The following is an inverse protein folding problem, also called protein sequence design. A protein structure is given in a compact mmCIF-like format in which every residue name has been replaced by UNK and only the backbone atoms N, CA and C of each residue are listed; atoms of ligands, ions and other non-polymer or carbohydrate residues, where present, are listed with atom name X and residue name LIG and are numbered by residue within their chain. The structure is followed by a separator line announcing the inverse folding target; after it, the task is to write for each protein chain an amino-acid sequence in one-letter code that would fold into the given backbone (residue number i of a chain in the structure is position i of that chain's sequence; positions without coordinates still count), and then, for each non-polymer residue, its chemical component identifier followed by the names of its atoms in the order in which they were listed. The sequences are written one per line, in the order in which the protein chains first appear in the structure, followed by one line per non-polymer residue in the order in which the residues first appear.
data_IF_020792249793
#
_entry.id   IF_020792249793
#
_cell.length_a   1.000
_cell.length_b   1.000
_cell.length_c   1.000
_cell.angle_alpha   90.00
_cell.angle_beta   90.00
_cell.angle_gamma   90.00
#
_symmetry.space_group_name_H-M   'P 1'
#
loop_
_entity.id
_entity.type
_entity.pdbx_description
1 polymer ?
#
# COMPACT_ATOMS: atom_id res chain seq x y z
N UNK A 1 -4.29 -4.53 16.94
CA UNK A 1 -4.18 -3.41 16.91
C UNK A 1 -2.94 -3.47 16.52
N UNK A 2 -2.37 -2.26 15.66
CA UNK A 2 -0.99 -2.25 15.28
C UNK A 2 -0.30 -1.59 16.21
N UNK A 3 0.86 -2.24 16.99
CA UNK A 3 1.32 -1.46 17.92
C UNK A 3 2.43 -0.07 17.37
N UNK A 4 2.90 -0.61 16.21
CA UNK A 4 4.15 0.26 15.04
C UNK A 4 3.17 1.12 14.82
N UNK A 5 2.19 1.25 14.67
CA UNK A 5 1.25 2.60 13.57
C UNK A 5 1.14 3.15 15.38
N UNK A 6 0.89 2.92 16.15
CA UNK A 6 0.31 3.77 18.06
C UNK A 6 2.09 4.53 18.17
N UNK A 7 2.98 3.77 17.99
CA UNK A 7 4.15 4.50 18.61
C UNK A 7 4.44 5.97 17.36
N UNK A 8 4.59 5.55 15.68
CA UNK A 8 4.76 6.15 14.90
C UNK A 8 3.76 7.49 15.24
N UNK A 9 1.74 7.53 15.65
CA UNK A 9 1.35 8.17 15.87
C UNK A 9 1.67 9.55 16.99
N UNK A 10 1.51 8.92 17.97
CA UNK A 10 2.73 9.10 18.87
C UNK A 10 3.46 10.60 19.13
N UNK A 11 4.16 9.99 18.18
CA UNK A 11 5.81 10.60 17.92
C UNK A 11 5.28 11.75 17.17
N UNK A 12 4.35 11.46 16.03
CA UNK A 12 4.08 13.01 15.30
C UNK A 12 3.02 14.18 16.12
N UNK A 13 2.38 13.37 17.21
CA UNK A 13 1.50 14.28 18.05
C UNK A 13 2.43 14.90 19.12
N UNK A 14 3.22 14.48 19.33
CA UNK A 14 4.43 14.45 20.14
C UNK A 14 4.93 16.30 19.39
N UNK A 15 5.77 16.13 18.01
CA UNK A 15 6.35 16.71 17.48
C UNK A 15 5.86 17.84 16.81
N UNK A 16 4.34 17.48 17.07
CA UNK A 16 3.03 18.67 16.53
C UNK A 16 3.04 19.35 18.06
N UNK A 17 2.98 18.86 18.57
CA UNK A 17 2.42 19.94 20.48
C UNK A 17 3.76 20.90 20.76
N UNK A 18 4.85 19.86 20.51
CA UNK A 18 6.21 21.03 20.16
C UNK A 18 6.31 22.59 20.02
N UNK A 19 5.84 22.36 18.74
CA UNK A 19 5.26 23.53 17.93
C UNK A 19 4.00 24.18 17.84
N UNK A 20 3.49 23.89 19.38
CA UNK A 20 2.32 24.78 19.41
C UNK A 20 1.10 24.46 18.76
N UNK A 21 1.19 23.60 17.58
CA UNK A 21 0.19 23.42 16.68
C UNK A 21 -1.25 22.71 16.65
N UNK A 22 -2.44 23.21 16.40
CA UNK A 22 -3.23 22.10 16.57
C UNK A 22 -3.34 20.90 15.14
N UNK A 23 -4.17 19.69 15.35
CA UNK A 23 -4.16 19.22 14.28
C UNK A 23 -4.94 19.47 13.23
N UNK A 24 -5.62 20.52 13.28
CA UNK A 24 -5.99 21.37 12.09
C UNK A 24 -5.16 22.53 11.35
N UNK A 25 -4.22 22.87 12.61
CA UNK A 25 -3.07 23.07 11.67
C UNK A 25 -2.26 22.67 11.14
N UNK A 26 -1.80 21.76 11.32
CA UNK A 26 -1.05 20.75 10.62
C UNK A 26 -1.74 20.04 9.17
N UNK A 27 -2.76 19.59 10.14
CA UNK A 27 -3.53 19.51 8.53
C UNK A 27 -3.69 20.00 7.03
N UNK A 28 -3.23 21.92 7.77
CA UNK A 28 -3.62 22.68 6.30
C UNK A 28 -2.24 22.59 5.67
N UNK A 29 -1.32 22.61 6.86
CA UNK A 29 0.47 22.78 5.97
C UNK A 29 0.35 21.75 5.11
N UNK A 30 0.14 20.52 5.56
CA UNK A 30 0.04 18.94 5.08
C UNK A 30 -0.57 18.89 3.79
N UNK A 31 -1.88 19.41 3.59
CA UNK A 31 -2.16 19.21 2.56
C UNK A 31 -3.52 18.29 2.72
N UNK A 32 -4.06 17.95 4.19
CA UNK A 32 -5.27 17.12 4.31
C UNK A 32 -6.14 17.30 5.08
N UNK A 33 -7.00 16.66 5.43
CA UNK A 33 -8.52 16.82 6.29
C UNK A 33 -7.73 16.97 7.81
N UNK A 34 -8.59 17.17 9.00
CA UNK A 34 -8.19 17.42 9.82
C UNK A 34 -8.09 16.03 10.69
N UNK A 35 -9.48 15.63 9.86
CA UNK A 35 -10.00 13.70 10.51
C UNK A 35 -8.79 12.75 10.14
N UNK A 36 -7.66 13.14 8.88
CA UNK A 36 -6.67 12.60 8.37
C UNK A 36 -5.71 12.70 9.55
N UNK A 37 -5.21 13.74 10.43
CA UNK A 37 -4.11 13.66 11.05
C UNK A 37 -4.26 13.53 12.21
N UNK A 38 -5.87 13.18 12.92
CA UNK A 38 -6.80 12.46 13.88
C UNK A 38 -6.47 11.26 14.09
N UNK A 39 -6.48 10.32 13.19
CA UNK A 39 -6.61 8.76 12.78
C UNK A 39 -4.95 8.62 12.92
N UNK A 40 -3.63 9.28 11.62
CA UNK A 40 -2.67 9.44 12.32
C UNK A 40 -2.18 9.50 13.26
N UNK A 41 -2.35 10.22 14.25
CA UNK A 41 -2.28 10.33 15.92
C UNK A 41 -2.69 9.00 16.63
N UNK A 42 -4.07 8.39 16.03
CA UNK A 42 -4.36 6.95 16.64
C UNK A 42 -3.51 5.81 16.24
N UNK A 43 -2.67 5.54 15.39
CA UNK A 43 -2.11 4.38 14.22
C UNK A 43 -2.54 4.27 13.67
N UNK A 44 -3.06 4.52 12.49
CA UNK A 44 -3.61 4.84 11.33
C UNK A 44 -2.37 5.45 10.45
N UNK A 45 -1.76 3.97 9.85
CA UNK A 45 -1.00 4.65 8.97
C UNK A 45 -1.33 6.01 7.55
N UNK A 46 -0.42 6.29 7.71
CA UNK A 46 -0.38 7.49 6.60
C UNK A 46 0.12 6.76 5.34
N UNK A 47 -0.36 7.57 3.95
CA UNK A 47 0.84 7.10 2.79
C UNK A 47 1.45 7.74 2.38
N UNK A 48 2.90 6.94 2.65
CA UNK A 48 4.38 7.38 1.86
C UNK A 48 4.46 9.08 1.80
N UNK A 49 3.27 9.75 0.72
CA UNK A 49 3.58 11.15 0.56
C UNK A 49 3.12 11.65 1.46
N UNK A 50 2.22 11.35 2.41
CA UNK A 50 1.59 12.44 3.33
C UNK A 50 2.48 11.58 4.81
N UNK A 51 3.54 11.10 4.53
CA UNK A 51 4.48 10.33 5.85
C UNK A 51 5.83 11.42 5.51
N UNK A 52 6.12 12.01 4.47
CA UNK A 52 6.68 12.87 3.23
C UNK A 52 6.52 14.41 4.02
N UNK A 53 5.36 14.68 3.71
CA UNK A 53 4.73 15.78 4.05
C UNK A 53 4.58 16.04 5.43
N UNK A 54 4.66 15.36 6.34
CA UNK A 54 4.51 15.20 8.11
C UNK A 54 5.45 15.43 8.10
N UNK A 55 6.81 14.80 7.96
CA UNK A 55 8.22 14.93 8.40
C UNK A 55 8.47 16.06 7.89
N UNK A 56 8.81 16.61 7.16
CA UNK A 56 9.05 17.58 6.09
C UNK A 56 8.12 19.61 7.14
N UNK A 57 6.75 19.25 7.32
CA UNK A 57 6.58 19.80 7.86
C UNK A 57 6.96 20.01 9.55
N UNK A 58 7.23 18.74 10.01
CA UNK A 58 7.61 18.88 11.61
C UNK A 58 8.68 18.73 11.97
N UNK A 59 10.00 18.88 10.85
CA UNK A 59 11.34 18.53 10.72
C UNK A 59 11.50 17.01 11.19
N UNK A 60 11.09 16.31 10.63
CA UNK A 60 11.55 14.72 11.42
C UNK A 60 11.74 13.90 10.19
N UNK A 61 13.02 13.62 10.84
CA UNK A 61 13.29 12.50 9.56
C UNK A 61 12.86 11.17 9.69
N UNK A 62 12.31 10.45 8.40
CA UNK A 62 11.81 9.42 8.18
C UNK A 62 12.18 8.29 8.67
N UNK A 63 13.39 8.33 8.89
CA UNK A 63 14.85 6.90 9.14
C UNK A 63 14.25 6.68 10.57
N UNK A 64 14.19 7.74 11.45
CA UNK A 64 13.97 8.27 13.02
C UNK A 64 12.66 7.52 13.26
N UNK A 65 11.54 7.47 12.54
CA UNK A 65 10.57 7.26 12.60
C UNK A 65 10.05 5.72 12.03
N UNK A 66 11.14 5.03 11.53
CA UNK A 66 10.83 3.88 10.65
C UNK A 66 9.65 4.30 9.68
N UNK A 67 9.62 5.69 8.90
CA UNK A 67 8.32 6.10 7.96
C UNK A 67 9.27 5.92 6.84
N UNK A 68 10.43 5.22 6.44
CA UNK A 68 11.31 5.00 5.54
C UNK A 68 10.78 3.87 4.40
N UNK A 69 9.61 3.53 4.64
CA UNK A 69 8.21 2.83 3.89
C UNK A 69 8.07 3.72 2.69
N UNK A 70 9.32 3.33 1.45
CA UNK A 70 9.19 3.59 0.23
C UNK A 70 7.88 2.87 -0.23
N UNK A 71 7.28 3.33 -1.20
CA UNK A 71 6.42 2.67 -2.07
C UNK A 71 7.22 0.74 -2.38
N UNK A 72 8.15 0.78 -2.31
CA UNK A 72 8.96 -0.67 -2.07
C UNK A 72 9.03 -1.46 -0.82
N UNK A 73 7.90 -0.65 0.40
CA UNK A 73 8.06 -1.39 1.98
C UNK A 73 7.00 -2.08 2.29
N UNK A 74 5.42 -1.87 1.06
CA UNK A 74 4.96 -2.53 0.68
C UNK A 74 5.49 -4.22 -0.19
N UNK A 75 6.66 -3.72 -0.83
CA UNK A 75 7.12 -4.52 -1.83
C UNK A 75 8.08 -5.36 -0.89
N UNK A 76 8.20 -5.02 0.63
CA UNK A 76 9.42 -5.87 0.95
C UNK A 76 8.11 -6.59 1.99
N UNK A 77 7.09 -6.08 2.68
CA UNK A 77 5.85 -6.69 3.53
C UNK A 77 5.34 -7.71 2.69
N UNK A 78 5.01 -7.41 1.49
CA UNK A 78 4.33 -8.41 0.44
C UNK A 78 5.20 -8.94 -0.65
N UNK A 79 6.35 -9.91 -0.68
CA UNK A 79 7.02 -10.39 -1.64
C UNK A 79 6.63 -11.14 -2.69
N UNK A 80 5.26 -11.71 -2.62
CA UNK A 80 4.61 -12.41 -3.36
C UNK A 80 3.92 -11.67 -4.27
N UNK A 81 3.44 -10.05 -4.47
CA UNK A 81 3.16 -9.56 -4.50
C UNK A 81 3.27 -8.18 -5.73
N UNK A 82 4.60 -8.50 -5.00
CA UNK A 82 5.96 -7.37 -5.93
C UNK A 82 6.22 -8.29 -6.85
N UNK A 83 6.63 -9.41 -6.89
CA UNK A 83 6.58 -9.76 -8.43
C UNK A 83 5.23 -9.43 -9.59
N UNK A 84 4.32 -9.63 -9.22
CA UNK A 84 3.53 -9.14 -10.15
C UNK A 84 3.31 -7.18 -10.89
N UNK A 85 3.70 -6.68 -9.62
CA UNK A 85 4.10 -5.53 -10.34
C UNK A 85 5.54 -5.09 -10.89
N UNK A 86 6.40 -5.91 -10.69
CA UNK A 86 7.83 -6.39 -11.27
C UNK A 86 7.53 -6.61 -13.08
N UNK A 87 6.86 -7.45 -13.17
CA UNK A 87 6.30 -8.39 -14.51
C UNK A 87 5.58 -7.25 -14.96
N UNK A 88 4.68 -6.79 -14.34
CA UNK A 88 3.73 -5.39 -14.62
C UNK A 88 4.41 -4.28 -15.60
N UNK A 89 5.41 -3.67 -14.98
CA UNK A 89 6.40 -2.51 -15.28
C UNK A 89 7.11 -3.05 -15.97
N UNK A 90 8.26 -4.35 -15.97
CA UNK A 90 8.94 -4.99 -17.43
C UNK A 90 8.33 -5.12 -18.56
N UNK A 91 7.13 -5.10 -18.16
CA UNK A 91 6.05 -5.21 -20.03
C UNK A 91 5.38 -3.79 -19.93
N UNK A 92 5.79 -2.17 -19.74
CA UNK A 92 5.89 -1.21 -19.75
C UNK A 92 4.29 -0.84 -19.46
N UNK A 93 3.18 -2.01 -18.51
CA UNK A 93 2.32 -1.32 -18.87
C UNK A 93 1.51 -0.55 -17.48
N UNK A 94 0.84 0.58 -17.87
CA UNK A 94 0.14 1.52 -16.82
C UNK A 94 -0.74 0.06 -15.46
N UNK A 95 -0.86 1.11 -14.36
CA UNK A 95 -1.85 0.52 -13.64
C UNK A 95 -3.11 0.30 -14.13
N UNK A 96 -3.54 1.12 -14.95
CA UNK A 96 -5.06 1.14 -15.55
C UNK A 96 -5.46 0.09 -16.26
N UNK A 97 -4.16 -0.33 -17.44
CA UNK A 97 -4.57 -1.50 -18.46
C UNK A 97 -4.77 -2.44 -17.41
N UNK A 98 -4.10 -2.74 -16.69
CA UNK A 98 -4.27 -4.12 -15.66
C UNK A 98 -5.26 -3.96 -14.84
N UNK A 99 -5.72 -3.09 -14.27
CA UNK A 99 -6.99 -3.11 -13.58
C UNK A 99 -8.16 -3.20 -14.84
N UNK A 100 -8.06 -2.55 -16.18
CA UNK A 100 -9.13 -2.36 -16.83
C UNK A 100 -9.29 -3.98 -17.34
N UNK A 101 -8.03 -5.05 -17.38
CA UNK A 101 -7.96 -6.14 -18.12
C UNK A 101 -9.03 -7.08 -16.81
N UNK A 102 -8.20 -6.72 -15.67
CA UNK A 102 -8.73 -7.45 -14.45
C UNK A 102 -9.98 -6.61 -14.43
N UNK A 103 -10.84 -6.37 -15.15
CA UNK A 103 -12.10 -5.94 -14.27
C UNK A 103 -12.21 -4.77 -13.30
N UNK A 104 -11.48 -4.49 -12.93
CA UNK A 104 -11.69 -3.75 -11.57
C UNK A 104 -10.90 -2.41 -11.35
N UNK A 105 -11.17 -1.73 -10.37
CA UNK A 105 -11.07 -0.10 -10.07
C UNK A 105 -9.32 -0.27 -10.38
N UNK A 106 -8.59 1.06 -10.79
CA UNK A 106 -7.38 0.89 -10.83
C UNK A 106 -6.95 1.59 -9.20
N UNK A 107 -7.67 1.75 -8.41
CA UNK A 107 -7.95 1.55 -6.52
C UNK A 107 -7.68 0.34 -6.20
N UNK A 108 -8.43 -0.34 -6.73
CA UNK A 108 -8.19 -1.68 -6.67
C UNK A 108 -7.17 -2.31 -6.87
N UNK A 109 -6.85 -2.52 -7.78
CA UNK A 109 -5.63 -2.62 -8.54
C UNK A 109 -4.28 -2.05 -7.35
N UNK A 110 -4.27 -0.89 -7.14
CA UNK A 110 -3.38 0.00 -6.51
C UNK A 110 -3.36 -0.98 -5.22
N UNK A 111 -4.48 -0.95 -4.39
CA UNK A 111 -4.71 -2.00 -3.28
C UNK A 111 -4.30 -3.55 -2.93
N UNK A 112 -4.71 -3.93 -4.16
CA UNK A 112 -4.15 -5.22 -4.35
C UNK A 112 -2.65 -5.53 -4.93
N UNK A 113 -1.82 -4.87 -5.44
CA UNK A 113 -0.31 -4.45 -5.95
C UNK A 113 0.74 -4.06 -4.50
N UNK A 114 -0.35 -3.43 -3.26
CA UNK A 114 0.05 -3.37 -2.04
C UNK A 114 -0.05 -3.86 -1.48
N UNK A 115 -0.16 -5.13 -1.05
CA UNK A 115 -0.92 -6.32 -0.55
C UNK A 115 -2.04 -6.32 0.38
N UNK A 116 -2.74 -5.18 -0.06
CA UNK A 116 -4.11 -4.49 1.08
C UNK A 116 -4.90 -5.43 -0.13
N UNK A 117 -5.51 -6.20 1.15
CA UNK A 117 -6.84 -6.78 0.21
C UNK A 117 -7.68 -6.71 -0.37
N UNK A 118 -7.21 -7.91 -1.30
CA UNK A 118 -7.31 -8.12 -2.61
C UNK A 118 -8.67 -8.44 -3.00
N UNK A 119 -9.32 -7.86 -4.28
CA UNK A 119 -10.65 -8.16 -4.52
C UNK A 119 -11.11 -9.84 -4.99
N UNK A 120 -12.36 -10.37 -4.39
CA UNK A 120 -12.74 -11.18 -4.49
C UNK A 120 -12.63 -12.04 -6.06
N UNK A 121 -12.56 -10.70 -6.82
CA UNK A 121 -12.26 -10.94 -8.44
C UNK A 121 -10.70 -11.07 -8.75
N UNK A 122 -10.02 -10.51 -8.29
CA UNK A 122 -8.78 -11.05 -8.05
C UNK A 122 -7.84 -12.61 -7.72
N UNK A 123 -8.25 -12.52 -6.07
CA UNK A 123 -7.57 -13.53 -5.76
C UNK A 123 -8.86 -14.47 -4.75
N UNK A 124 -8.82 -15.77 -4.94
CA UNK A 124 -9.36 -16.91 -3.63
C UNK A 124 -9.02 -16.93 -2.35
N UNK A 125 -9.62 -16.99 -1.56
CA UNK A 125 -9.49 -17.23 -0.46
C UNK A 125 -9.96 -18.43 0.58
N UNK A 126 -9.30 -18.85 1.35
CA UNK A 126 -10.02 -20.05 2.11
C UNK A 126 -11.30 -19.22 3.34
N UNK A 127 -12.25 -19.86 4.38
CA UNK A 127 -13.25 -19.46 4.82
C UNK A 127 -12.09 -18.41 6.42
N UNK A 128 -10.77 -18.57 6.40
CA UNK A 128 -9.70 -18.15 7.27
C UNK A 128 -9.37 -17.17 6.85
N UNK A 129 -9.88 -16.39 5.66
CA UNK A 129 -9.31 -15.42 4.85
C UNK A 129 -7.73 -15.17 4.06
N UNK A 130 -7.22 -16.57 4.53
CA UNK A 130 -6.12 -17.00 3.53
C UNK A 130 -6.29 -16.87 2.30
N UNK A 131 -5.42 -15.93 1.45
CA UNK A 131 -5.25 -15.98 -0.14
C UNK A 131 -4.62 -17.61 -0.56
N UNK A 132 -5.60 -18.00 -1.41
CA UNK A 132 -5.23 -18.75 -2.14
C UNK A 132 -4.58 -19.36 -3.50
N UNK A 133 -5.29 -18.31 -4.31
CA UNK A 133 -5.18 -18.58 -5.66
C UNK A 133 -5.59 -16.99 -6.38
N UNK A 134 -4.89 -16.65 -7.45
CA UNK A 134 -5.29 -15.52 -8.67
C UNK A 134 -6.20 -16.43 -9.36
N UNK A 135 -7.66 -15.61 -9.57
CA UNK A 135 -8.84 -16.25 -10.24
C UNK A 135 -8.87 -15.11 -11.13
N UNK A 136 -8.34 -14.33 -11.47
CA UNK A 136 -8.76 -13.49 -12.93
C UNK A 136 -7.94 -13.52 -14.07
N UNK A 137 -8.47 -13.83 -15.43
CA UNK A 137 -8.33 -14.57 -16.50
C UNK A 137 -7.49 -13.32 -17.02
N UNK A 138 -8.68 -12.44 -16.99
CA UNK A 138 -7.85 -10.83 -18.03
C UNK A 138 -6.50 -10.04 -17.26
N UNK A 139 -6.34 -10.16 -15.89
CA UNK A 139 -5.02 -10.36 -15.15
C UNK A 139 -4.25 -11.30 -15.11
N UNK A 140 -4.14 -12.37 -15.68
CA UNK A 140 -3.01 -13.61 -15.91
C UNK A 140 -2.57 -12.98 -17.53
N UNK A 141 -3.55 -13.18 -18.47
CA UNK A 141 -3.32 -12.95 -19.92
C UNK A 141 -2.51 -11.54 -19.86
N UNK A 142 -2.63 -10.09 -19.66
CA UNK A 142 -1.95 -9.46 -19.80
C UNK A 142 -0.78 -9.13 -19.08
N UNK A 143 -0.31 -9.73 -18.15
CA UNK A 143 0.81 -10.09 -17.65
C UNK A 143 1.45 -11.28 -18.24
N UNK A 144 1.41 -11.71 -19.14
CA UNK A 144 1.78 -13.02 -19.91
C UNK A 144 1.74 -14.06 -19.79
N UNK A 145 0.57 -14.25 -18.66
CA UNK A 145 0.63 -16.05 -18.85
C UNK A 145 -0.55 -16.35 -19.14
N UNK A 146 -0.50 -17.88 -19.47
CA UNK A 146 -1.13 -18.46 -20.06
C UNK A 146 -2.71 -19.13 -19.06
N UNK A 147 -2.69 -18.98 -17.88
CA UNK A 147 -3.52 -19.31 -16.81
C UNK A 147 -3.41 -18.83 -15.60
N UNK A 148 -4.27 -18.80 -14.88
CA UNK A 148 -4.29 -18.22 -13.57
C UNK A 148 -3.52 -19.48 -12.30
N UNK A 149 -3.50 -20.39 -12.93
CA UNK A 149 -2.76 -21.08 -12.13
C UNK A 149 -1.10 -21.13 -12.22
N UNK A 150 -0.46 -20.56 -13.76
CA UNK A 150 0.78 -19.82 -13.88
C UNK A 150 0.71 -18.84 -12.83
N UNK A 151 -0.17 -18.01 -13.47
CA UNK A 151 -0.10 -16.13 -12.85
C UNK A 151 0.58 -16.56 -11.18
N UNK A 152 -0.43 -17.73 -10.37
CA UNK A 152 -0.58 -18.44 -9.30
C UNK A 152 0.81 -18.51 -8.58
N UNK A 153 1.26 -19.74 -9.00
CA UNK A 153 2.57 -20.03 -9.12
C UNK A 153 3.89 -18.74 -9.20
N UNK A 154 3.85 -17.69 -9.80
CA UNK A 154 4.56 -16.54 -10.32
C UNK A 154 4.63 -15.76 -9.21
N UNK A 155 3.23 -15.59 -8.30
CA UNK A 155 2.70 -14.86 -7.43
C UNK A 155 3.36 -15.43 -6.30
N UNK A 156 3.05 -16.83 -5.93
CA UNK A 156 4.03 -17.01 -4.92
C UNK A 156 5.52 -17.49 -4.89
N UNK A 157 5.98 -17.90 -5.93
CA UNK A 157 7.11 -18.40 -6.23
C UNK A 157 8.04 -17.07 -6.71
N UNK A 158 7.52 -16.17 -7.58
CA UNK A 158 8.48 -15.31 -8.33
C UNK A 158 9.05 -15.78 -9.62
N UNK A 159 8.52 -17.07 -9.90
CA UNK A 159 9.42 -18.27 -11.18
C UNK A 159 8.29 -18.96 -11.44
N UNK A 160 7.79 -19.08 -12.60
CA UNK A 160 7.00 -20.55 -13.25
C UNK A 160 7.53 -21.77 -13.18
#
# INVERSE_FOLDING_TARGET
MNDFGMIVGQQLAAARRERGWTQARLAQIVGVARESIYRIERGRMPSGATAARLCDALGLDKAELSLDWHETDATLLYPSTTFLRDRRKARELSLWEVARAAGVSASTMSRFERGHGGSRMLVRRTLAGQPTELVNQGFAEILGFHSNHELTTFWQRGYL
#
